data_IF_239852510774
#
_entry.id   IF_239852510774
#
_cell.length_a   1.000
_cell.length_b   1.000
_cell.length_c   1.000
_cell.angle_alpha   90.00
_cell.angle_beta   90.00
_cell.angle_gamma   90.00
#
_symmetry.space_group_name_H-M   'P 1'
#
loop_
_entity.id
_entity.type
_entity.pdbx_description
1 polymer ?
#
# COMPACT_ATOMS: atom_id res chain seq x y z
N UNK A 1 -11.95 10.69 10.28
CA UNK A 1 -11.17 9.94 9.28
C UNK A 1 -9.72 10.59 8.69
N UNK A 2 -8.96 9.92 8.87
CA UNK A 2 -7.58 10.07 8.74
C UNK A 2 -6.83 9.14 7.81
N UNK A 3 -7.08 9.48 6.14
CA UNK A 3 -6.69 8.08 5.47
C UNK A 3 -4.75 8.11 5.18
N UNK A 4 -4.52 6.95 5.17
CA UNK A 4 -3.18 7.01 4.49
C UNK A 4 -2.53 6.01 3.11
N UNK A 5 -2.17 6.73 2.10
CA UNK A 5 -1.81 5.46 0.64
C UNK A 5 -0.41 5.38 1.19
N UNK A 6 -0.03 4.12 1.70
CA UNK A 6 1.75 3.84 1.28
C UNK A 6 2.19 3.36 0.22
N UNK A 7 3.57 4.19 -0.35
CA UNK A 7 3.80 3.50 -2.01
C UNK A 7 3.11 3.80 -2.60
N UNK A 8 2.50 5.22 -2.84
CA UNK A 8 0.91 5.89 -3.52
C UNK A 8 1.42 5.72 -4.99
N UNK A 9 2.77 5.58 -5.68
CA UNK A 9 3.28 5.30 -6.77
C UNK A 9 2.81 6.82 -7.54
N UNK A 10 1.72 6.57 -8.41
CA UNK A 10 0.80 7.27 -9.29
C UNK A 10 -0.17 8.14 -8.73
N UNK A 11 -0.16 7.89 -7.49
CA UNK A 11 -1.57 7.97 -6.60
C UNK A 11 -2.86 7.74 -6.77
N UNK A 12 -2.65 6.68 -7.34
CA UNK A 12 -4.46 6.26 -8.21
C UNK A 12 -5.22 5.67 -6.70
N UNK A 13 -4.75 5.11 -6.07
CA UNK A 13 -5.54 4.70 -4.67
C UNK A 13 -5.99 5.80 -3.65
N UNK A 14 -4.70 6.87 -3.52
CA UNK A 14 -5.00 8.55 -2.83
C UNK A 14 -6.02 9.00 -3.32
N UNK A 15 -6.37 9.19 -4.62
CA UNK A 15 -6.91 10.02 -5.37
C UNK A 15 -7.92 9.65 -5.00
N UNK A 16 -8.58 8.16 -5.65
CA UNK A 16 -9.78 7.29 -6.05
C UNK A 16 -10.08 7.38 -4.11
N UNK A 17 -9.67 7.57 -3.04
CA UNK A 17 -10.60 7.52 -2.10
C UNK A 17 -10.55 9.00 -1.40
N UNK A 18 -9.64 9.56 -2.01
CA UNK A 18 -10.10 11.15 -1.46
C UNK A 18 -11.07 11.79 -2.85
N UNK A 19 -11.83 11.41 -3.39
CA UNK A 19 -12.56 11.45 -4.44
C UNK A 19 -14.08 10.47 -3.60
N UNK A 20 -14.06 9.36 -3.94
CA UNK A 20 -14.94 8.55 -3.01
C UNK A 20 -15.18 8.77 -1.84
N UNK A 21 -14.88 9.16 -0.57
CA UNK A 21 -15.16 10.13 0.73
C UNK A 21 -15.16 10.99 0.86
N UNK A 22 -14.56 12.22 0.19
CA UNK A 22 -15.02 13.59 0.21
C UNK A 22 -13.47 14.04 1.25
N UNK A 23 -12.72 13.01 2.19
CA UNK A 23 -11.91 13.26 3.04
C UNK A 23 -10.28 13.42 2.26
N UNK A 24 -9.76 14.15 3.13
CA UNK A 24 -8.43 14.06 2.33
C UNK A 24 -7.32 13.24 2.98
N UNK A 25 -7.13 12.49 1.69
CA UNK A 25 -6.01 11.20 2.06
C UNK A 25 -4.28 12.17 1.85
N UNK A 26 -3.87 11.22 2.94
CA UNK A 26 -2.44 11.48 2.67
C UNK A 26 -1.63 10.18 2.05
N UNK A 27 -0.68 10.55 1.32
CA UNK A 27 -0.21 9.54 0.65
C UNK A 27 1.39 10.06 0.41
N UNK A 28 2.37 8.56 0.54
CA UNK A 28 3.56 8.83 1.06
C UNK A 28 3.90 8.16 -0.34
N UNK A 29 5.28 8.33 -0.78
CA UNK A 29 6.46 7.35 -1.75
C UNK A 29 7.87 7.48 -1.48
N UNK A 30 8.71 6.98 -1.23
CA UNK A 30 9.77 7.12 -1.43
C UNK A 30 10.17 7.16 -2.40
N UNK A 31 9.68 7.52 -3.71
CA UNK A 31 10.39 8.24 -5.17
C UNK A 31 9.57 9.56 -5.31
N UNK A 32 10.54 10.76 -5.36
CA UNK A 32 10.26 12.05 -5.35
C UNK A 32 9.40 12.11 -6.86
N UNK A 33 10.01 11.53 -7.63
CA UNK A 33 9.47 11.29 -9.32
C UNK A 33 8.06 10.44 -8.90
N UNK A 34 7.62 9.46 -8.62
CA UNK A 34 6.36 8.85 -8.52
C UNK A 34 5.20 10.10 -7.68
N UNK A 35 5.58 10.59 -6.71
CA UNK A 35 4.67 11.75 -6.07
C UNK A 35 4.41 13.53 -6.72
N UNK A 36 5.47 13.60 -7.53
CA UNK A 36 5.22 14.78 -8.81
C UNK A 36 4.06 13.71 -9.96
N UNK A 37 3.98 13.26 -10.09
CA UNK A 37 2.51 11.98 -10.87
C UNK A 37 1.38 12.20 -9.99
N UNK A 38 2.15 11.79 -9.02
CA UNK A 38 0.90 12.07 -7.94
C UNK A 38 0.18 13.14 -8.33
N UNK A 39 0.45 14.13 -7.74
CA UNK A 39 0.33 15.70 -7.59
C UNK A 39 0.10 15.68 -8.56
N UNK A 40 0.44 15.76 -9.84
CA UNK A 40 -0.17 16.17 -10.97
C UNK A 40 -1.55 15.25 -11.06
N UNK A 41 -1.68 14.16 -11.14
CA UNK A 41 -3.06 13.72 -11.37
C UNK A 41 -4.26 14.12 -10.20
N UNK A 42 -3.76 14.51 -9.32
CA UNK A 42 -4.34 14.73 -7.84
C UNK A 42 -5.17 15.99 -8.41
N UNK A 43 -4.34 16.97 -8.42
CA UNK A 43 -4.79 18.13 -9.25
C UNK A 43 -5.87 18.16 -10.75
N UNK A 44 -5.29 17.12 -11.56
CA UNK A 44 -6.01 17.07 -13.02
C UNK A 44 -7.62 16.89 -12.36
N UNK A 45 -7.58 16.21 -11.29
CA UNK A 45 -9.00 15.11 -10.43
C UNK A 45 -9.79 16.34 -9.77
N UNK A 46 -8.79 17.29 -9.20
CA UNK A 46 -9.48 18.14 -8.33
C UNK A 46 -9.70 16.90 -6.86
N UNK A 47 -8.93 16.00 -6.53
CA UNK A 47 -8.62 15.58 -5.16
C UNK A 47 -7.63 15.84 -4.25
N UNK A 48 -8.42 16.32 -3.44
CA UNK A 48 -7.69 16.78 -2.02
C UNK A 48 -6.78 15.70 -1.41
N UNK A 49 -5.77 15.50 -1.76
CA UNK A 49 -4.46 14.48 -1.54
C UNK A 49 -2.76 15.57 -0.96
N UNK A 50 -2.68 15.00 0.21
CA UNK A 50 -1.60 15.63 0.50
C UNK A 50 -0.23 14.80 0.58
N UNK A 51 0.87 14.81 -0.54
CA UNK A 51 1.66 14.20 -0.96
C UNK A 51 3.32 14.18 0.32
N UNK A 52 3.48 13.37 0.78
CA UNK A 52 4.98 13.46 1.52
C UNK A 52 6.02 12.41 1.20
N UNK A 53 7.55 12.81 1.21
CA UNK A 53 8.22 11.62 0.50
C UNK A 53 8.78 11.50 1.57
N UNK A 54 8.57 10.22 1.71
CA UNK A 54 9.42 9.42 2.98
C UNK A 54 9.24 7.58 2.63
N UNK A 55 10.15 6.96 3.80
CA UNK A 55 10.33 5.06 3.46
C UNK A 55 8.91 5.12 4.69
N UNK A 56 8.13 4.42 3.68
CA UNK A 56 6.69 3.49 4.31
C UNK A 56 6.21 5.05 4.67
N UNK A 57 5.99 5.06 6.57
CA UNK A 57 5.14 5.93 7.07
C UNK A 57 5.91 7.22 8.26
N UNK A 58 7.45 6.92 8.04
CA UNK A 58 8.45 7.66 8.96
C UNK A 58 7.83 8.93 9.50
N UNK A 59 7.92 9.79 8.33
CA UNK A 59 7.13 10.99 8.83
C UNK A 59 5.77 11.54 9.62
N UNK A 60 5.13 10.44 10.00
CA UNK A 60 4.22 10.54 10.91
C UNK A 60 4.28 10.41 12.19
N UNK A 61 3.29 10.86 13.06
CA UNK A 61 3.69 10.19 14.65
C UNK A 61 2.75 9.03 14.81
N UNK A 62 2.59 8.38 15.63
CA UNK A 62 2.19 7.23 16.19
C UNK A 62 0.51 7.60 16.26
N UNK A 63 -0.66 6.68 15.57
CA UNK A 63 -1.85 6.16 15.97
C UNK A 63 -2.29 7.82 15.66
N UNK A 64 -2.00 7.91 13.92
CA UNK A 64 -2.16 9.03 13.37
C UNK A 64 -3.53 8.82 12.36
N UNK A 65 -3.86 7.86 12.00
CA UNK A 65 -4.52 7.29 10.82
C UNK A 65 -5.96 6.39 11.54
N UNK A 66 -7.00 6.40 10.75
CA UNK A 66 -7.94 4.97 11.08
C UNK A 66 -7.77 4.07 9.85
N UNK A 67 -7.64 4.54 8.68
CA UNK A 67 -7.36 3.99 7.79
C UNK A 67 -6.19 3.87 6.65
N UNK A 68 -5.51 2.88 6.86
CA UNK A 68 -3.83 2.83 5.86
C UNK A 68 -4.66 1.84 4.94
N UNK A 69 -3.85 2.14 3.67
CA UNK A 69 -3.90 1.84 2.51
C UNK A 69 -2.51 0.99 1.31
N UNK A 70 -2.20 0.26 1.24
CA UNK A 70 -1.49 0.01 0.31
C UNK A 70 -1.29 -0.98 -0.92
N UNK A 71 -0.71 -1.01 -2.36
CA UNK A 71 -0.21 -1.68 -3.08
C UNK A 71 1.32 -2.01 -3.42
N UNK A 72 2.07 -2.50 -2.34
CA UNK A 72 3.38 -2.57 -2.34
C UNK A 72 3.67 -3.26 -2.98
N UNK A 73 5.33 -2.89 -3.79
CA UNK A 73 6.19 -4.17 -4.52
C UNK A 73 5.73 -5.68 -3.81
N UNK A 74 5.46 -6.43 -4.38
CA UNK A 74 5.27 -8.13 -4.06
C UNK A 74 5.85 -9.25 -5.03
N UNK A 75 6.25 -8.73 -6.02
CA UNK A 75 6.93 -9.73 -7.37
C UNK A 75 8.56 -10.27 -6.18
N UNK A 76 8.72 -11.41 -6.25
CA UNK A 76 9.77 -12.44 -6.16
C UNK A 76 10.92 -11.93 -7.13
N UNK A 77 11.89 -11.65 -6.80
CA UNK A 77 13.02 -10.29 -7.61
C UNK A 77 13.45 -12.06 -8.33
N UNK A 78 13.71 -12.75 -8.31
CA UNK A 78 14.13 -13.78 -9.56
C UNK A 78 13.04 -14.00 -10.72
N UNK A 79 11.35 -13.34 -10.12
CA UNK A 79 10.62 -13.43 -11.40
C UNK A 79 10.22 -11.83 -11.99
N UNK A 80 11.11 -11.02 -12.06
CA UNK A 80 10.66 -9.98 -12.29
C UNK A 80 11.23 -9.80 -13.68
N UNK A 81 12.30 -10.70 -14.12
CA UNK A 81 12.91 -10.79 -15.79
C UNK A 81 11.98 -11.87 -16.61
N UNK A 82 10.71 -12.10 -16.06
CA UNK A 82 9.61 -12.72 -16.78
C UNK A 82 8.61 -12.16 -16.85
N UNK A 83 8.38 -11.04 -16.28
CA UNK A 83 7.14 -10.53 -16.55
C UNK A 83 6.92 -10.21 -18.02
N UNK A 84 5.59 -9.62 -18.30
CA UNK A 84 5.38 -9.14 -19.75
C UNK A 84 6.12 -7.70 -19.86
N UNK A 85 6.75 -7.67 -20.88
CA UNK A 85 7.04 -6.19 -21.62
C UNK A 85 6.88 -4.80 -21.02
N UNK A 86 5.11 -5.05 -21.13
CA UNK A 86 4.98 -3.62 -20.74
C UNK A 86 5.17 -3.07 -18.97
N UNK A 87 5.01 -4.42 -18.37
CA UNK A 87 5.31 -4.29 -17.26
C UNK A 87 6.98 -4.24 -16.71
N UNK A 88 7.75 -5.05 -17.46
CA UNK A 88 9.31 -5.45 -17.23
C UNK A 88 9.72 -3.98 -17.39
N UNK A 89 9.85 -3.43 -18.58
CA UNK A 89 10.24 -2.43 -18.99
C UNK A 89 9.84 -1.13 -18.79
N UNK A 90 8.71 -0.95 -18.36
CA UNK A 90 8.00 0.71 -17.89
C UNK A 90 7.57 1.08 -16.64
N UNK A 91 7.54 -0.26 -15.85
CA UNK A 91 7.72 -0.03 -14.71
C UNK A 91 8.96 0.12 -13.56
N UNK A 92 9.27 0.80 -12.70
CA UNK A 92 10.43 1.10 -12.36
C UNK A 92 10.61 -0.52 -11.21
N UNK A 93 11.48 -0.87 -11.21
CA UNK A 93 11.60 -2.08 -10.64
C UNK A 93 11.57 -1.84 -9.02
N UNK A 94 11.90 -0.83 -8.37
CA UNK A 94 11.69 -0.66 -6.79
C UNK A 94 9.76 -0.73 -6.87
N UNK A 95 9.11 -0.48 -7.46
CA UNK A 95 7.89 -0.57 -7.93
C UNK A 95 7.25 -2.24 -7.86
N UNK A 96 7.88 -3.21 -8.59
CA UNK A 96 7.41 -4.19 -8.69
C UNK A 96 8.46 -5.18 -7.69
N UNK A 97 9.63 -4.65 -7.21
CA UNK A 97 10.81 -6.12 -6.50
C UNK A 97 10.42 -5.80 -4.88
N UNK A 98 9.25 -7.45 -4.37
CA UNK A 98 9.16 -7.38 -3.25
C UNK A 98 10.38 -8.29 -2.63
N UNK A 99 11.51 -8.84 -3.18
CA UNK A 99 12.89 -9.01 -2.36
C UNK A 99 12.69 -10.63 -3.04
N UNK A 100 13.79 -11.52 -2.17
CA UNK A 100 14.00 -12.95 -2.12
C UNK A 100 12.60 -13.35 -2.48
N UNK A 101 11.41 -13.56 -1.45
CA UNK A 101 10.09 -14.65 -1.59
C UNK A 101 8.91 -13.06 -1.95
N UNK A 102 9.42 -12.04 -2.23
CA UNK A 102 8.11 -11.26 -2.53
C UNK A 102 7.58 -10.27 -1.00
N UNK A 103 7.71 -10.28 -0.20
CA UNK A 103 7.62 -10.43 1.26
C UNK A 103 8.36 -9.14 2.18
N UNK A 104 9.50 -8.64 1.51
CA UNK A 104 10.71 -7.89 1.95
C UNK A 104 9.82 -6.60 2.69
N UNK A 105 8.98 -5.98 1.67
CA UNK A 105 8.13 -4.26 1.79
C UNK A 105 7.20 -4.61 3.29
N UNK A 106 6.18 -6.23 2.89
CA UNK A 106 5.13 -6.31 4.08
C UNK A 106 5.54 -6.94 5.13
N UNK A 107 6.84 -7.32 5.51
CA UNK A 107 7.58 -7.41 6.52
C UNK A 107 7.78 -6.12 6.99
N UNK A 108 7.97 -4.69 6.29
CA UNK A 108 8.66 -3.35 6.94
C UNK A 108 7.17 -3.02 7.05
N UNK A 109 6.34 -3.20 6.32
CA UNK A 109 4.99 -1.76 6.22
C UNK A 109 3.95 -2.94 7.02
N UNK A 110 3.81 -3.81 7.83
CA UNK A 110 2.47 -4.54 8.49
C UNK A 110 3.00 -3.81 10.45
N UNK A 111 4.29 -3.63 10.39
CA UNK A 111 4.41 -3.20 12.14
C UNK A 111 4.37 -1.41 11.74
N UNK A 112 4.80 -1.09 10.66
CA UNK A 112 4.95 0.39 11.00
C UNK A 112 3.39 0.64 10.65
N UNK A 113 2.70 0.15 10.06
CA UNK A 113 1.01 0.35 9.86
C UNK A 113 0.38 0.19 11.17
N UNK A 114 0.93 -0.78 12.19
CA UNK A 114 0.53 -1.03 13.35
C UNK A 114 0.50 0.06 14.22
N UNK A 115 1.52 0.95 14.16
CA UNK A 115 2.44 1.74 14.77
C UNK A 115 1.39 3.03 14.36
N UNK A 116 1.20 2.99 13.35
CA UNK A 116 0.82 4.76 11.97
C UNK A 116 -1.01 4.77 13.07
N UNK A 117 -1.67 3.23 12.71
CA UNK A 117 -3.33 3.20 13.07
C UNK A 117 -3.60 3.69 14.82
N UNK A 118 -4.52 4.08 14.85
CA UNK A 118 -5.27 4.20 16.08
C UNK A 118 -5.68 2.74 16.16
N UNK A 119 -6.11 2.78 17.57
CA UNK A 119 -6.91 1.12 18.21
C UNK A 119 -7.87 1.16 17.38
N UNK A 120 -8.66 -0.46 16.86
CA UNK A 120 -9.68 -0.46 16.02
C UNK A 120 -9.10 0.27 14.31
N UNK A 121 -8.50 0.90 14.09
CA UNK A 121 -8.07 1.31 12.81
C UNK A 121 -7.77 0.22 12.02
N UNK A 122 -7.86 0.55 10.47
CA UNK A 122 -8.16 -0.84 9.68
C UNK A 122 -6.77 -0.16 8.06
N UNK A 123 -6.08 -1.76 8.50
CA UNK A 123 -5.52 -1.91 7.17
C UNK A 123 -5.79 -2.82 6.13
N UNK A 124 -5.17 -2.24 4.65
CA UNK A 124 -5.44 -2.58 3.48
C UNK A 124 -4.61 -3.11 2.55
N UNK A 125 -4.22 -4.14 2.11
CA UNK A 125 -3.17 -4.66 1.20
C UNK A 125 -3.26 -5.17 0.15
N UNK A 126 -3.02 -4.81 -0.96
CA UNK A 126 -2.79 -5.67 -1.95
C UNK A 126 -2.39 -7.03 -1.77
N UNK A 127 -1.98 -7.97 -2.44
CA UNK A 127 -1.12 -8.91 -2.37
C UNK A 127 -1.73 -9.84 -3.43
N UNK A 128 -0.13 -9.86 -3.97
CA UNK A 128 0.10 -10.78 -5.21
C UNK A 128 -0.91 -12.59 -4.98
N UNK A 129 -0.82 -13.18 -6.67
CA UNK A 129 -1.37 -14.38 -6.99
C UNK A 129 -0.10 -15.27 -5.58
N UNK A 130 -1.32 -16.17 -5.03
CA UNK A 130 -0.44 -16.89 -4.19
C UNK A 130 -0.06 -16.57 -2.99
N UNK A 131 -0.10 -15.40 -2.31
CA UNK A 131 0.26 -14.92 -1.20
C UNK A 131 -0.37 -14.80 -0.05
N UNK A 132 -1.27 -15.38 0.19
CA UNK A 132 -3.20 -15.29 0.84
C UNK A 132 -2.70 -16.04 1.73
N UNK A 133 -1.37 -17.41 2.76
CA UNK A 133 -0.63 -18.09 3.21
C UNK A 133 -0.20 -16.92 3.76
N UNK A 134 1.11 -16.69 3.14
CA UNK A 134 2.01 -16.23 3.30
C UNK A 134 2.42 -14.42 4.35
N UNK A 135 1.32 -13.22 3.84
CA UNK A 135 1.10 -12.25 4.24
C UNK A 135 0.36 -12.44 4.94
N UNK A 136 -0.63 -13.09 5.36
CA UNK A 136 -1.40 -12.87 6.67
C UNK A 136 -0.74 -13.61 7.51
N UNK A 137 0.14 -14.52 7.83
CA UNK A 137 1.25 -15.14 8.71
C UNK A 137 2.46 -14.00 9.11
N UNK A 138 2.26 -12.83 8.91
CA UNK A 138 3.48 -11.67 8.86
C UNK A 138 2.55 -10.84 9.79
N UNK A 139 1.34 -11.21 9.82
CA UNK A 139 0.48 -10.62 11.18
C UNK A 139 0.95 -10.91 12.73
N UNK A 140 1.02 -10.37 14.11
CA UNK A 140 1.28 -10.54 15.21
C UNK A 140 0.00 -10.59 16.08
N UNK A 141 -0.08 -10.64 17.61
CA UNK A 141 -0.98 -10.50 18.22
C UNK A 141 -1.54 -8.67 18.30
N UNK A 142 -0.81 -7.72 17.86
CA UNK A 142 -1.32 -6.61 17.39
C UNK A 142 -2.42 -5.88 16.52
N UNK A 143 -2.81 -7.27 15.86
CA UNK A 143 -3.76 -7.62 15.21
C UNK A 143 -4.95 -8.10 15.48
N UNK A 144 -6.03 -8.15 14.81
CA UNK A 144 -7.02 -9.34 15.00
C UNK A 144 -6.98 -9.97 13.39
N UNK A 145 -7.40 -10.88 13.78
CA UNK A 145 -7.49 -12.11 12.52
C UNK A 145 -7.32 -11.38 11.21
N UNK A 146 -6.37 -11.19 10.24
CA UNK A 146 -6.32 -10.97 8.87
C UNK A 146 -7.66 -11.59 8.29
N UNK A 147 -8.63 -10.92 7.56
CA UNK A 147 -9.26 -11.63 6.38
C UNK A 147 -8.94 -11.63 4.95
N UNK A 148 -9.06 -12.29 4.09
CA UNK A 148 -8.43 -11.92 2.81
C UNK A 148 -9.64 -11.98 1.75
N UNK A 149 -9.79 -11.02 1.06
CA UNK A 149 -11.05 -11.28 -0.03
C UNK A 149 -9.91 -10.75 -1.20
N UNK A 150 -11.09 -11.42 -1.68
CA UNK A 150 -10.82 -12.02 -3.58
C UNK A 150 -11.50 -10.88 -4.71
N UNK A 151 -10.77 -10.53 -5.86
CA UNK A 151 -11.30 -9.73 -6.50
C UNK A 151 -12.49 -10.06 -7.25
N UNK A 152 -12.54 -9.16 -8.35
CA UNK A 152 -14.05 -9.55 -8.96
C UNK A 152 -13.84 -10.65 -10.16
N UNK A 153 -12.45 -11.23 -10.30
CA UNK A 153 -11.95 -12.47 -10.87
C UNK A 153 -12.25 -13.94 -9.86
N UNK A 154 -12.28 -13.31 -8.64
CA UNK A 154 -12.67 -14.39 -8.10
C UNK A 154 -11.14 -15.36 -7.18
N UNK A 155 -10.71 -14.54 -7.16
CA UNK A 155 -8.91 -14.35 -6.77
C UNK A 155 -8.65 -13.70 -5.41
N UNK A 156 -7.83 -14.31 -5.05
CA UNK A 156 -7.16 -13.57 -3.34
C UNK A 156 -6.35 -12.69 -4.00
N UNK A 157 -6.70 -11.14 -3.29
CA UNK A 157 -5.67 -10.13 -4.00
C UNK A 157 -6.02 -8.77 -2.72
N UNK A 158 -6.37 -9.11 -1.81
CA UNK A 158 -6.50 -7.72 -0.92
C UNK A 158 -6.66 -8.66 0.98
N UNK A 159 -5.81 -8.35 1.68
CA UNK A 159 -5.49 -8.72 3.00
C UNK A 159 -6.50 -7.41 3.78
N UNK A 160 -7.18 -7.92 4.62
CA UNK A 160 -7.99 -6.67 5.63
C UNK A 160 -7.73 -7.01 6.92
N UNK A 161 -6.69 -6.40 7.57
CA UNK A 161 -6.37 -6.46 9.28
C UNK A 161 -7.02 -5.32 9.69
N UNK A 162 -7.38 -5.51 11.09
CA UNK A 162 -7.87 -4.46 12.08
C UNK A 162 -6.83 -4.25 13.02
N UNK A 163 -6.30 -3.27 13.47
CA UNK A 163 -5.24 -2.45 15.04
C UNK A 163 -5.96 -3.59 15.88
N UNK A 164 -5.57 -4.36 17.13
CA UNK A 164 -5.97 -4.80 18.14
C UNK A 164 -6.55 -2.82 19.25
#
# INVERSE_FOLDING_TARGET
MRILDIGTGSGILAVTLALETGVATFATDISAKALKIAGANALKQGANCVFTECDLGSAFADESFELIVSNPPYIESAEIGALQREVRDWEPREALDGGECGLDVYARLIPEAARLLRPNGTLVLEIGAGQSESVPALFTDQWRSPAVVNDLAGLDRVVVAQRA
#
